data_IF_232570638300
#
_entry.id   IF_232570638300
#
_cell.length_a   1.000
_cell.length_b   1.000
_cell.length_c   1.000
_cell.angle_alpha   90.00
_cell.angle_beta   90.00
_cell.angle_gamma   90.00
#
_symmetry.space_group_name_H-M   'P 1'
#
loop_
_entity.id
_entity.type
_entity.pdbx_description
1 polymer ?
#
# COMPACT_ATOMS: atom_id res chain seq x y z
N UNK A 1 -4.34 -14.91 2.87
CA UNK A 1 -4.87 -14.36 4.19
C UNK A 1 -5.53 -12.83 4.01
N UNK A 2 -6.39 -12.98 5.13
CA UNK A 2 -6.46 -11.37 4.91
C UNK A 2 -6.00 -11.21 6.36
N UNK A 3 -5.64 -9.58 6.46
CA UNK A 3 -4.88 -9.52 8.05
C UNK A 3 -5.63 -9.07 9.02
N UNK A 4 -5.05 -9.94 9.84
CA UNK A 4 -6.17 -9.56 11.06
C UNK A 4 -7.00 -8.78 11.17
N UNK A 5 -6.58 -7.48 11.25
CA UNK A 5 -7.26 -6.30 11.05
C UNK A 5 -8.34 -6.39 10.14
N UNK A 6 -8.62 -7.15 9.61
CA UNK A 6 -9.92 -7.48 8.01
C UNK A 6 -10.89 -8.37 8.33
N UNK A 7 -10.64 -9.34 9.99
CA UNK A 7 -11.26 -9.68 10.27
C UNK A 7 -12.66 -9.25 10.21
N UNK A 8 -12.86 -8.07 11.21
CA UNK A 8 -14.34 -7.31 11.43
C UNK A 8 -14.88 -7.09 9.80
N UNK A 9 -14.48 -7.25 8.73
CA UNK A 9 -15.11 -6.77 7.79
C UNK A 9 -15.90 -7.59 6.69
N UNK A 10 -16.16 -8.74 7.80
CA UNK A 10 -16.96 -10.04 7.22
C UNK A 10 -18.58 -9.33 8.07
N UNK A 11 -19.11 -8.51 8.49
CA UNK A 11 -20.31 -7.75 9.38
C UNK A 11 -20.51 -6.50 8.07
N UNK A 12 -19.95 -6.29 7.44
CA UNK A 12 -19.76 -5.62 6.19
C UNK A 12 -20.17 -5.96 4.98
N UNK A 13 -22.00 -5.70 4.51
CA UNK A 13 -22.90 -6.54 3.69
C UNK A 13 -21.73 -6.06 1.75
N UNK A 14 -21.09 -5.76 1.95
CA UNK A 14 -20.11 -5.07 0.59
C UNK A 14 -19.30 -6.18 -0.06
N UNK A 15 -19.45 -6.52 -1.79
CA UNK A 15 -18.34 -6.94 -1.91
C UNK A 15 -17.36 -6.69 -2.09
N UNK A 16 -16.61 -7.41 -1.10
CA UNK A 16 -14.88 -6.98 -1.03
C UNK A 16 -14.50 -7.83 -2.00
N UNK A 17 -13.43 -7.52 -2.47
CA UNK A 17 -12.36 -8.22 -3.73
C UNK A 17 -11.23 -8.37 -2.32
N UNK A 18 -11.61 -9.84 -2.06
CA UNK A 18 -10.53 -10.50 -1.58
C UNK A 18 -9.89 -11.22 -2.54
N UNK A 19 -8.52 -12.24 -2.51
CA UNK A 19 -8.25 -13.18 -3.37
C UNK A 19 -8.14 -14.19 -2.65
N UNK A 20 -8.57 -15.42 -3.68
CA UNK A 20 -8.94 -16.58 -3.77
C UNK A 20 -7.58 -17.19 -3.09
N UNK A 21 -8.09 -18.08 -1.73
CA UNK A 21 -6.62 -18.71 -1.18
C UNK A 21 -6.67 -19.71 -1.85
N UNK A 22 -5.57 -20.03 -1.78
CA UNK A 22 -4.85 -21.52 -2.58
C UNK A 22 -5.55 -22.58 -1.74
N UNK A 23 -6.26 -23.62 -1.93
CA UNK A 23 -6.55 -24.67 -0.78
C UNK A 23 -5.32 -25.53 -0.73
N UNK A 24 -5.57 -26.22 0.40
CA UNK A 24 -4.51 -26.89 1.19
C UNK A 24 -3.94 -28.33 0.36
N UNK A 25 -3.13 -28.99 -0.24
CA UNK A 25 -2.41 -29.51 -1.16
C UNK A 25 -2.88 -29.71 -2.77
N UNK A 26 -3.62 -28.51 -3.27
CA UNK A 26 -3.77 -28.79 -4.80
C UNK A 26 -3.42 -27.36 -5.18
N UNK A 27 -3.48 -27.07 -6.39
CA UNK A 27 -3.01 -26.07 -7.59
C UNK A 27 -4.47 -25.22 -7.58
N UNK A 28 -3.89 -23.52 -7.52
CA UNK A 28 -5.28 -22.83 -8.30
C UNK A 28 -5.72 -22.92 -9.40
N UNK A 29 -6.67 -22.91 -9.26
CA UNK A 29 -7.08 -23.23 -10.99
C UNK A 29 -6.65 -21.86 -11.83
N UNK A 30 -6.32 -22.28 -13.22
CA UNK A 30 -5.96 -20.60 -14.04
C UNK A 30 -7.27 -19.49 -14.11
N UNK A 31 -7.97 -19.99 -13.83
CA UNK A 31 -9.33 -18.77 -13.84
C UNK A 31 -8.98 -17.71 -12.39
N UNK A 32 -8.70 -18.74 -11.13
CA UNK A 32 -8.23 -17.80 -10.41
C UNK A 32 -7.62 -17.26 -10.07
N UNK A 33 -6.40 -17.82 -10.38
CA UNK A 33 -5.10 -16.98 -10.81
C UNK A 33 -5.10 -15.72 -11.55
N UNK A 34 -5.93 -15.66 -12.53
CA UNK A 34 -6.27 -14.62 -13.65
C UNK A 34 -7.04 -13.29 -13.03
N UNK A 35 -7.83 -14.03 -12.22
CA UNK A 35 -8.89 -13.36 -11.16
C UNK A 35 -8.06 -12.47 -10.11
N UNK A 36 -7.14 -13.09 -9.63
CA UNK A 36 -6.06 -12.81 -8.49
C UNK A 36 -5.49 -11.79 -8.73
N UNK A 37 -4.74 -12.00 -10.18
CA UNK A 37 -3.63 -11.48 -10.87
C UNK A 37 -4.19 -9.42 -11.05
N UNK A 38 -5.94 -10.05 -11.42
CA UNK A 38 -6.11 -8.53 -11.95
C UNK A 38 -6.86 -7.50 -10.33
N UNK A 39 -6.96 -8.50 -9.71
CA UNK A 39 -7.21 -7.88 -7.99
C UNK A 39 -5.85 -7.08 -7.37
N UNK A 40 -4.47 -7.99 -7.73
CA UNK A 40 -2.97 -7.69 -7.42
C UNK A 40 -2.82 -6.30 -7.62
N UNK A 41 -3.32 -6.43 -9.00
CA UNK A 41 -3.02 -4.84 -9.96
C UNK A 41 -3.52 -3.47 -9.53
N UNK A 42 -4.88 -3.76 -9.59
CA UNK A 42 -5.68 -2.96 -8.46
C UNK A 42 -5.10 -2.70 -7.19
N UNK A 43 -4.78 -3.42 -6.32
CA UNK A 43 -4.05 -3.67 -4.83
C UNK A 43 -2.30 -2.62 -4.93
N UNK A 44 -1.92 -2.99 -6.15
CA UNK A 44 -0.47 -2.39 -6.12
C UNK A 44 -0.75 -0.78 -5.79
N UNK A 45 -1.26 -0.14 -6.52
CA UNK A 45 -1.41 1.44 -6.97
C UNK A 45 -2.35 2.17 -5.51
N UNK A 46 -3.29 1.58 -4.43
CA UNK A 46 -3.17 1.26 -3.16
C UNK A 46 -2.61 1.15 -2.17
N UNK A 47 -1.54 0.14 -2.68
CA UNK A 47 -0.37 0.13 -1.86
C UNK A 47 0.38 1.03 -1.36
N UNK A 48 0.82 1.81 -2.68
CA UNK A 48 1.47 2.68 -3.02
C UNK A 48 1.20 3.83 -2.85
N UNK A 49 0.01 4.19 -2.50
CA UNK A 49 -0.87 5.49 -2.21
C UNK A 49 -1.07 4.87 -0.12
N UNK A 50 -0.74 4.30 0.04
CA UNK A 50 -0.51 4.11 1.25
C UNK A 50 0.63 4.19 1.84
N UNK A 51 1.39 3.75 0.93
CA UNK A 51 3.16 3.57 1.34
C UNK A 51 3.33 5.73 1.82
N UNK A 52 3.00 6.33 0.26
CA UNK A 52 3.13 7.37 0.81
C UNK A 52 2.25 8.33 2.41
N UNK A 53 1.31 7.81 2.33
CA UNK A 53 0.94 8.29 3.75
C UNK A 53 1.57 7.96 4.60
N UNK A 54 2.06 6.72 4.89
CA UNK A 54 3.37 6.51 6.31
C UNK A 54 4.45 7.37 5.89
N UNK A 55 4.85 7.74 4.90
CA UNK A 55 5.80 8.73 4.79
C UNK A 55 5.76 9.81 5.22
N UNK A 56 4.49 10.65 4.30
CA UNK A 56 3.84 11.45 4.86
C UNK A 56 3.72 11.98 6.52
N UNK A 57 3.26 10.71 6.85
CA UNK A 57 3.16 10.61 8.90
C UNK A 57 4.52 11.23 9.51
N UNK A 58 5.47 11.47 8.96
CA UNK A 58 7.08 11.76 9.59
C UNK A 58 6.47 13.37 9.99
N UNK A 59 5.82 13.73 9.33
CA UNK A 59 5.55 15.70 8.99
C UNK A 59 3.92 16.13 9.98
N UNK A 60 3.22 15.10 10.43
CA UNK A 60 2.28 14.77 11.36
C UNK A 60 3.08 14.60 12.91
N UNK A 61 3.87 14.03 12.63
CA UNK A 61 4.67 13.53 14.21
C UNK A 61 5.35 14.44 14.59
N UNK A 62 5.91 15.20 15.71
CA UNK A 62 6.56 16.40 16.51
C UNK A 62 7.99 15.72 15.95
N UNK A 63 8.58 16.80 15.24
CA UNK A 63 9.97 16.86 14.80
C UNK A 63 11.00 17.10 16.15
N UNK A 64 11.94 15.94 16.48
CA UNK A 64 12.43 15.08 17.37
C UNK A 64 14.12 16.29 17.44
N UNK A 65 14.47 16.26 16.44
CA UNK A 65 16.14 16.30 15.83
C UNK A 65 16.50 17.99 15.97
N UNK A 66 17.43 18.36 16.14
CA UNK A 66 17.76 20.14 15.79
C UNK A 66 17.42 20.80 14.95
N UNK A 67 16.85 21.69 15.00
CA UNK A 67 16.45 22.43 13.90
C UNK A 67 17.07 23.46 13.07
N UNK A 68 18.78 23.53 13.05
CA UNK A 68 19.36 24.44 12.62
C UNK A 68 19.36 23.91 10.49
N UNK A 69 19.15 22.78 11.03
CA UNK A 69 18.88 21.87 9.07
C UNK A 69 17.57 21.80 8.68
N UNK A 70 16.50 21.99 9.59
CA UNK A 70 15.23 20.79 9.20
C UNK A 70 14.12 21.24 8.08
N UNK A 71 14.50 22.48 7.21
CA UNK A 71 14.00 23.20 5.87
C UNK A 71 14.94 22.74 4.68
N UNK A 72 16.21 21.94 4.42
CA UNK A 72 17.02 20.83 3.75
C UNK A 72 16.93 19.63 4.08
N UNK A 73 16.41 18.93 5.35
CA UNK A 73 16.08 17.72 5.72
C UNK A 73 14.71 17.60 4.88
N UNK A 74 13.31 18.47 5.16
CA UNK A 74 12.18 18.35 4.81
C UNK A 74 12.57 18.43 2.65
N UNK A 75 12.85 19.29 2.62
CA UNK A 75 13.56 19.65 1.00
C UNK A 75 13.77 18.54 0.45
N UNK A 76 14.97 17.79 0.99
CA UNK A 76 15.70 16.40 0.54
C UNK A 76 14.56 15.18 0.75
N UNK A 77 13.61 15.07 1.77
CA UNK A 77 12.21 14.37 1.24
C UNK A 77 11.50 14.26 0.88
N UNK A 78 10.96 15.79 0.71
CA UNK A 78 10.17 16.23 -0.46
C UNK A 78 10.63 15.38 -2.02
N UNK A 79 12.06 16.29 -2.31
CA UNK A 79 12.47 15.42 -3.84
C UNK A 79 12.48 13.92 -3.99
N UNK A 80 13.20 13.56 -2.56
CA UNK A 80 13.07 11.59 -3.12
C UNK A 80 11.54 11.12 -2.94
N UNK A 81 10.53 11.42 -2.28
CA UNK A 81 9.02 11.67 -2.82
C UNK A 81 8.62 11.69 -3.78
N UNK A 82 8.83 12.49 -4.33
CA UNK A 82 8.55 13.29 -6.00
C UNK A 82 9.12 12.31 -6.66
N UNK A 83 10.23 12.23 -6.53
CA UNK A 83 11.33 11.07 -7.49
C UNK A 83 10.67 9.72 -7.86
N UNK A 84 10.08 8.98 -6.42
CA UNK A 84 9.86 7.56 -6.56
C UNK A 84 7.90 8.02 -7.39
N UNK A 85 7.48 8.76 -6.71
CA UNK A 85 6.12 9.15 -7.00
C UNK A 85 5.82 8.90 -8.47
N UNK A 86 6.69 10.13 -8.84
CA UNK A 86 6.94 9.93 -10.99
C UNK A 86 7.07 8.60 -11.23
N UNK A 87 8.50 7.66 -11.00
CA UNK A 87 8.67 6.87 -11.26
C UNK A 87 7.86 5.20 -11.51
N UNK A 88 6.65 5.60 -10.51
CA UNK A 88 5.57 4.97 -9.83
C UNK A 88 4.19 4.57 -10.70
N UNK A 89 3.95 6.31 -11.19
CA UNK A 89 2.91 6.01 -12.25
C UNK A 89 2.80 6.10 -13.63
N UNK A 90 4.36 5.82 -13.98
CA UNK A 90 5.00 5.71 -15.26
C UNK A 90 5.03 4.25 -15.43
N UNK A 91 5.20 3.22 -14.67
CA UNK A 91 4.41 2.03 -15.18
C UNK A 91 3.23 1.18 -14.50
#
# INVERSE_FOLDING_TARGET
MVDLAYKGFHQIKHKLLILIKKPTNSSLPKIAKQINKEISQRRIVIEHINCQLKHLRIFAERYRNRRKRFGLRINLIAGMMDWTSKTLFII
#
